data_IF_726749197110
#
_entry.id   IF_726749197110
#
_cell.length_a   1.000
_cell.length_b   1.000
_cell.length_c   1.000
_cell.angle_alpha   90.00
_cell.angle_beta   90.00
_cell.angle_gamma   90.00
#
_symmetry.space_group_name_H-M   'P 1'
#
loop_
_entity.id
_entity.type
_entity.pdbx_description
1 polymer ?
#
# COMPACT_ATOMS: atom_id res chain seq x y z
N UNK A 1 6.81 5.67 15.58
CA UNK A 1 7.01 4.86 15.59
C UNK A 1 8.04 3.65 14.97
N UNK A 2 9.19 3.40 14.87
CA UNK A 2 10.18 2.85 14.47
C UNK A 2 9.66 1.01 14.85
N UNK A 3 9.53 0.58 13.37
CA UNK A 3 9.08 -0.87 13.19
C UNK A 3 10.79 -1.70 13.62
N UNK A 4 10.24 -2.57 14.67
CA UNK A 4 11.28 -3.77 14.86
C UNK A 4 11.44 -4.53 13.29
N UNK A 5 10.66 -5.03 12.94
CA UNK A 5 10.58 -6.33 12.17
C UNK A 5 11.08 -5.74 10.71
N UNK A 6 10.77 -4.30 10.40
CA UNK A 6 11.28 -4.50 9.28
C UNK A 6 12.51 -3.29 8.57
N UNK A 7 13.04 -3.47 8.07
CA UNK A 7 14.51 -2.34 7.78
C UNK A 7 14.40 -1.41 7.00
N UNK A 8 13.03 -0.68 6.37
CA UNK A 8 12.55 0.12 6.07
C UNK A 8 11.10 0.67 5.73
N UNK A 9 10.87 1.26 5.26
CA UNK A 9 9.48 1.93 4.83
C UNK A 9 8.94 0.75 3.56
N UNK A 10 9.66 1.07 2.13
CA UNK A 10 9.36 -0.19 1.64
C UNK A 10 9.19 -1.27 1.63
N UNK A 11 9.93 -2.10 2.21
CA UNK A 11 9.83 -3.59 2.32
C UNK A 11 8.26 -3.93 3.47
N UNK A 12 8.14 -2.99 4.30
CA UNK A 12 7.15 -2.58 4.83
C UNK A 12 5.64 -2.85 4.44
N UNK A 13 5.81 -1.44 3.29
CA UNK A 13 4.72 -1.83 2.38
C UNK A 13 4.82 -3.04 1.30
N UNK A 14 5.86 -2.96 1.07
CA UNK A 14 5.64 -4.32 -0.30
C UNK A 14 4.95 -5.69 0.65
N UNK A 15 5.34 -5.88 1.93
CA UNK A 15 5.14 -7.12 2.85
C UNK A 15 3.49 -6.94 3.56
N UNK A 16 2.92 -5.51 3.44
CA UNK A 16 1.61 -5.24 4.01
C UNK A 16 0.47 -5.70 2.43
N UNK A 17 1.11 -5.30 1.20
CA UNK A 17 0.46 -5.54 0.06
C UNK A 17 0.23 -7.14 -0.23
N UNK A 18 1.79 -8.09 -0.22
CA UNK A 18 1.50 -9.27 -0.32
C UNK A 18 0.76 -9.72 0.38
N UNK A 19 1.79 -9.84 1.55
CA UNK A 19 1.11 -11.01 2.70
C UNK A 19 -0.50 -10.63 3.68
N UNK A 20 -0.47 -9.60 4.02
CA UNK A 20 -1.17 -9.09 5.13
C UNK A 20 -3.13 -9.47 4.02
N UNK A 21 -4.12 -9.98 4.49
CA UNK A 21 -5.34 -9.81 4.52
C UNK A 21 -6.20 -8.78 5.08
N UNK A 22 -7.45 -8.31 3.75
CA UNK A 22 -8.46 -7.39 4.82
C UNK A 22 -8.15 -6.49 5.29
N UNK A 23 -8.99 -6.56 6.05
CA UNK A 23 -8.86 -5.24 7.56
C UNK A 23 -7.23 -5.20 7.94
N UNK A 24 -6.35 -6.02 8.03
CA UNK A 24 -5.36 -6.05 8.57
C UNK A 24 -4.05 -4.90 7.67
N UNK A 25 -4.38 -5.80 6.15
CA UNK A 25 -3.79 -5.03 5.14
C UNK A 25 -3.89 -3.13 5.22
N UNK A 26 -5.32 -2.98 5.27
CA UNK A 26 -5.41 -1.97 5.14
C UNK A 26 -5.20 -0.98 6.31
N UNK A 27 -4.93 -1.40 8.03
CA UNK A 27 -4.91 -1.03 9.01
C UNK A 27 -3.22 -0.46 8.98
N UNK A 28 -2.86 -1.60 8.41
CA UNK A 28 -1.00 -1.78 7.75
C UNK A 28 -0.48 -0.49 6.66
N UNK A 29 -1.59 -0.44 5.72
CA UNK A 29 -1.02 0.94 5.20
C UNK A 29 -1.67 2.13 4.85
N UNK A 30 -2.32 2.21 6.67
CA UNK A 30 -3.25 3.75 6.47
C UNK A 30 -4.22 3.98 5.96
N UNK A 31 -4.52 2.95 5.03
CA UNK A 31 -6.42 3.04 4.45
C UNK A 31 -7.79 3.48 5.11
N UNK A 32 -8.02 4.55 5.16
CA UNK A 32 -9.20 4.95 6.41
C UNK A 32 -10.74 4.63 5.01
N UNK A 33 -11.65 5.79 6.12
CA UNK A 33 -13.01 5.31 5.51
C UNK A 33 -12.92 6.65 4.68
N UNK A 34 -11.80 7.31 4.36
CA UNK A 34 -11.93 9.15 3.43
C UNK A 34 -11.30 8.38 1.88
N UNK A 35 -10.28 6.99 1.95
CA UNK A 35 -10.14 7.23 0.43
C UNK A 35 -11.27 6.05 -0.30
N UNK A 36 -12.13 5.95 0.37
CA UNK A 36 -13.33 5.34 -0.15
C UNK A 36 -14.49 6.36 -0.70
N UNK A 37 -14.46 7.49 -0.07
CA UNK A 37 -15.18 9.04 -0.21
C UNK A 37 -14.97 9.68 -0.87
N UNK A 38 -13.21 10.31 -0.73
CA UNK A 38 -12.88 11.28 -1.20
C UNK A 38 -11.39 10.92 -2.82
N UNK A 39 -11.78 11.49 -3.65
CA UNK A 39 -11.22 10.89 -5.07
C UNK A 39 -9.70 11.63 -4.52
N UNK A 40 -9.47 12.86 -4.18
CA UNK A 40 -7.61 13.55 -4.19
C UNK A 40 -7.18 12.73 -2.80
N UNK A 41 -7.78 11.86 -2.10
CA UNK A 41 -7.51 11.88 -0.82
C UNK A 41 -6.81 9.86 -1.14
N UNK A 42 -7.64 9.70 -2.17
CA UNK A 42 -7.45 7.78 -2.67
C UNK A 42 -6.18 8.13 -3.82
N UNK A 43 -6.31 9.23 -5.16
CA UNK A 43 -5.36 9.22 -5.64
C UNK A 43 -3.58 9.82 -4.62
N UNK A 44 -3.99 10.61 -4.21
CA UNK A 44 -2.88 10.84 -3.47
C UNK A 44 -2.06 9.68 -2.77
N UNK A 45 -2.53 9.08 -1.97
CA UNK A 45 -2.38 7.71 -1.14
C UNK A 45 -1.78 6.73 -1.79
N UNK A 46 -2.56 6.33 -3.70
CA UNK A 46 -1.90 5.34 -4.26
C UNK A 46 -0.77 6.21 -4.85
N UNK A 47 -0.28 7.28 -5.52
CA UNK A 47 1.01 7.69 -5.85
C UNK A 47 1.41 7.42 -4.92
N UNK A 48 1.58 8.11 -3.71
CA UNK A 48 2.42 8.15 -2.56
C UNK A 48 3.23 6.70 -2.59
N UNK A 49 2.35 5.76 -2.33
CA UNK A 49 2.85 4.45 -1.90
C UNK A 49 3.53 3.92 -2.63
N UNK A 50 3.13 3.82 -3.94
CA UNK A 50 3.21 3.85 -5.46
C UNK A 50 4.85 3.82 -5.59
N UNK A 51 5.00 5.22 -5.19
CA UNK A 51 6.64 5.92 -5.32
C UNK A 51 7.23 5.36 -4.52
N UNK A 52 7.10 5.38 -3.04
CA UNK A 52 7.49 4.49 -2.23
C UNK A 52 8.10 3.56 -2.37
N UNK A 53 7.75 2.26 -3.24
CA UNK A 53 7.92 1.05 -3.60
C UNK A 53 8.59 0.58 -5.22
N UNK A 54 7.90 1.17 -6.14
CA UNK A 54 8.34 1.39 -7.64
C UNK A 54 10.26 1.28 -7.70
N UNK A 55 10.70 1.90 -7.04
CA UNK A 55 12.68 1.88 -7.33
C UNK A 55 13.19 0.59 -6.37
N UNK A 56 12.19 -0.21 -5.81
CA UNK A 56 12.40 -1.28 -4.79
C UNK A 56 13.06 -2.39 -6.21
N UNK A 57 14.44 -2.68 -5.76
CA UNK A 57 14.38 -4.46 -5.83
C UNK A 57 14.07 -5.95 -5.32
N UNK A 58 13.20 -5.45 -4.73
CA UNK A 58 12.69 -6.69 -3.96
C UNK A 58 11.73 -7.22 -4.79
N UNK A 59 12.18 -8.96 -5.03
CA UNK A 59 11.50 -10.37 -5.44
C UNK A 59 10.03 -10.11 -5.75
N UNK A 60 9.07 -9.68 -4.36
CA UNK A 60 7.84 -9.45 -4.54
C UNK A 60 7.05 -8.03 -4.81
N UNK A 61 8.13 -7.49 -5.72
CA UNK A 61 7.38 -5.73 -5.92
C UNK A 61 6.33 -6.25 -7.37
N UNK A 62 6.25 -6.88 -8.07
CA UNK A 62 5.45 -7.08 -9.21
C UNK A 62 4.34 -7.56 -8.49
N UNK A 63 4.12 -8.49 -7.57
CA UNK A 63 2.43 -9.13 -7.01
C UNK A 63 2.81 -7.76 -5.79
N UNK A 64 3.01 -6.80 -5.15
CA UNK A 64 3.13 -5.98 -4.31
C UNK A 64 2.17 -4.94 -5.33
N UNK A 65 2.60 -4.26 -6.75
CA UNK A 65 2.20 -3.35 -7.90
C UNK A 65 0.69 -4.06 -8.11
N UNK A 66 0.53 -4.90 -8.63
CA UNK A 66 -0.40 -5.54 -8.32
C UNK A 66 -1.69 -5.55 -7.71
N UNK A 67 -1.43 -5.80 -6.47
CA UNK A 67 -2.35 -5.99 -5.31
C UNK A 67 -2.43 -3.82 -4.89
N UNK A 68 -1.59 -3.59 -5.39
CA UNK A 68 -1.96 -1.95 -4.98
C UNK A 68 -2.27 -1.62 -6.13
N UNK A 69 -2.72 -1.56 -7.00
CA UNK A 69 -3.82 -1.47 -8.20
C UNK A 69 -5.12 -1.72 -7.82
N UNK A 70 -4.57 -3.09 -7.26
CA UNK A 70 -6.20 -3.96 -7.10
C UNK A 70 -7.33 -3.08 -5.87
N UNK A 71 -6.39 -2.87 -4.44
CA UNK A 71 -6.98 -1.36 -3.97
C UNK A 71 -7.44 -0.28 -4.27
N UNK A 72 -6.59 0.16 -4.95
CA UNK A 72 -7.10 1.52 -5.89
C UNK A 72 -8.26 1.57 -6.35
N UNK A 73 -8.56 0.78 -7.23
CA UNK A 73 -9.48 0.42 -8.22
C UNK A 73 -10.81 -0.25 -7.37
N UNK A 74 -10.85 -0.96 -5.76
CA UNK A 74 -11.92 -0.85 -4.68
C UNK A 74 -12.39 0.21 -4.37
N UNK A 75 -11.19 1.25 -4.50
CA UNK A 75 -11.64 2.91 -4.06
C UNK A 75 -12.72 3.30 -5.29
N UNK A 76 -13.11 3.27 -6.47
CA UNK A 76 -13.57 3.39 -7.08
C UNK A 76 -13.45 4.56 -7.94
N UNK A 77 -11.97 4.81 -8.03
CA UNK A 77 -11.88 5.92 -8.76
C UNK A 77 -11.11 5.93 -10.17
#
# INVERSE_FOLDING_TARGET
MKDLYFIDETTKIIFALVELPGKVQMDFLGIERIHYINRDVSKNWYEETKNKIINSKHPKLMEAMKELEKLYKGMKW
#
